data_IF_173620861077
#
_entry.id   IF_173620861077
#
_cell.length_a   1.000
_cell.length_b   1.000
_cell.length_c   1.000
_cell.angle_alpha   90.00
_cell.angle_beta   90.00
_cell.angle_gamma   90.00
#
_symmetry.space_group_name_H-M   'P 1'
#
loop_
_entity.id
_entity.type
_entity.pdbx_description
1 polymer ?
#
# COMPACT_ATOMS: atom_id res chain seq x y z
N UNK A 1 -6.06 -6.81 -7.30
CA UNK A 1 -6.98 -8.25 -7.61
C UNK A 1 -8.30 -7.74 -7.47
N UNK A 2 -9.42 -8.40 -7.57
CA UNK A 2 -10.61 -8.05 -6.98
C UNK A 2 -10.36 -7.68 -5.87
N UNK A 3 -10.32 -8.89 -5.08
CA UNK A 3 -10.84 -8.16 -3.45
C UNK A 3 -9.46 -9.21 -2.74
N UNK A 4 -8.76 -8.29 -1.86
CA UNK A 4 -8.28 -8.85 -0.71
C UNK A 4 -8.68 -9.28 0.38
N UNK A 5 -8.96 -10.48 0.53
CA UNK A 5 -9.25 -11.63 1.46
C UNK A 5 -8.52 -12.46 2.59
N UNK A 6 -8.93 -13.05 3.15
CA UNK A 6 -8.91 -14.16 3.80
C UNK A 6 -8.03 -15.42 3.00
N UNK A 7 -8.48 -15.63 1.47
CA UNK A 7 -7.87 -17.01 0.75
C UNK A 7 -6.71 -16.35 -0.01
N UNK A 8 -6.35 -14.70 0.02
CA UNK A 8 -5.43 -14.24 -0.82
C UNK A 8 -4.32 -14.78 -0.30
N UNK A 9 -3.71 -15.73 0.99
CA UNK A 9 -2.40 -16.11 1.39
C UNK A 9 -2.73 -17.43 0.58
N UNK A 10 -3.42 -18.20 -0.04
CA UNK A 10 -3.71 -19.42 -0.59
C UNK A 10 -3.63 -19.93 -1.60
N UNK A 11 -2.49 -18.93 -2.18
CA UNK A 11 -2.18 -19.11 -3.66
C UNK A 11 -2.48 -18.06 -4.53
N UNK A 12 -2.83 -17.15 -3.99
CA UNK A 12 -3.61 -16.03 -4.43
C UNK A 12 -2.20 -15.26 -5.74
N UNK A 13 -2.40 -14.91 -6.23
CA UNK A 13 -1.49 -13.99 -7.08
C UNK A 13 -0.25 -12.82 -6.56
N UNK A 14 -1.37 -12.09 -5.23
CA UNK A 14 -1.11 -10.92 -4.84
C UNK A 14 -0.21 -11.15 -3.75
N UNK A 15 -0.21 -12.74 -2.92
CA UNK A 15 0.53 -13.60 -1.89
C UNK A 15 1.72 -14.07 -2.62
N UNK A 16 1.56 -14.57 -3.61
CA UNK A 16 2.86 -14.51 -4.48
C UNK A 16 3.63 -14.08 -4.69
N UNK A 17 3.44 -12.63 -5.01
CA UNK A 17 4.01 -11.40 -5.33
C UNK A 17 4.86 -10.89 -4.56
N UNK A 18 4.13 -10.88 -3.28
CA UNK A 18 4.42 -10.13 -2.05
C UNK A 18 5.70 -11.53 -1.44
N UNK A 19 5.57 -12.62 -1.24
CA UNK A 19 6.56 -13.34 -0.77
C UNK A 19 8.16 -13.71 -1.88
N UNK A 20 7.74 -13.64 -3.30
CA UNK A 20 8.83 -12.94 -4.09
C UNK A 20 9.62 -11.95 -3.99
N UNK A 21 8.56 -10.80 -3.94
CA UNK A 21 9.18 -9.31 -3.49
C UNK A 21 10.24 -9.10 -2.36
N UNK A 22 9.27 -10.03 -0.91
CA UNK A 22 10.42 -10.31 0.23
C UNK A 22 11.56 -11.30 0.12
N UNK A 23 11.88 -11.98 -1.06
CA UNK A 23 13.13 -12.47 -1.18
C UNK A 23 13.97 -11.49 -1.48
N UNK A 24 13.56 -10.60 -2.17
CA UNK A 24 14.51 -9.48 -2.56
C UNK A 24 14.79 -7.91 -2.07
N UNK A 25 13.95 -8.18 -0.37
CA UNK A 25 13.74 -7.25 0.10
C UNK A 25 13.42 -6.08 -0.19
N UNK A 26 11.86 -6.27 -0.66
CA UNK A 26 11.22 -5.09 -1.32
C UNK A 26 9.90 -4.55 -1.11
N UNK A 27 9.69 -3.73 -0.38
CA UNK A 27 8.50 -3.56 0.06
C UNK A 27 7.25 -3.49 -0.90
N UNK A 28 5.87 -4.16 -0.40
CA UNK A 28 4.97 -4.52 -1.50
C UNK A 28 3.66 -3.30 -1.22
N UNK A 29 2.89 -2.88 -1.69
CA UNK A 29 1.22 -2.14 -1.37
C UNK A 29 1.01 -2.75 -2.61
N UNK A 30 -0.84 -3.19 -2.24
CA UNK A 30 -1.69 -3.77 -2.85
C UNK A 30 -2.97 -3.00 -3.21
N UNK A 31 -2.94 -2.61 -4.62
CA UNK A 31 -4.47 -2.15 -4.55
C UNK A 31 -5.44 -3.04 -5.02
N UNK A 32 -6.61 -2.83 -4.57
CA UNK A 32 -8.05 -4.07 -4.80
C UNK A 32 -8.85 -3.55 -4.97
N UNK A 33 -10.03 -3.76 -5.40
CA UNK A 33 -11.14 -3.24 -5.60
C UNK A 33 -12.41 -3.25 -4.52
N UNK A 34 -12.01 -4.58 -3.57
CA UNK A 34 -12.20 -4.22 -2.11
C UNK A 34 -11.54 -5.18 -1.01
N UNK A 35 -11.40 -4.87 0.23
CA UNK A 35 -10.49 -5.69 0.98
C UNK A 35 -12.19 -5.77 1.98
N UNK A 36 -11.69 -7.70 2.17
CA UNK A 36 -12.71 -8.38 2.20
C UNK A 36 -12.10 -8.83 3.71
N UNK A 37 -12.65 -9.99 3.84
CA UNK A 37 -13.00 -10.41 5.44
C UNK A 37 -11.72 -10.53 5.92
N UNK A 38 -11.44 -10.29 6.81
CA UNK A 38 -9.49 -11.13 7.80
C UNK A 38 -8.54 -10.43 6.51
N UNK A 39 -8.55 -9.45 5.85
CA UNK A 39 -7.55 -9.32 4.43
C UNK A 39 -6.24 -8.64 5.42
N UNK A 40 -6.04 -8.08 6.46
CA UNK A 40 -5.11 -8.45 7.62
C UNK A 40 -4.01 -9.65 7.40
N UNK A 41 -4.48 -10.40 7.70
CA UNK A 41 -3.97 -11.94 7.29
C UNK A 41 -2.93 -12.12 6.08
N UNK A 42 -2.59 -11.08 5.29
CA UNK A 42 -1.73 -10.89 4.23
C UNK A 42 -0.63 -10.43 4.41
N UNK A 43 -0.42 -9.53 5.37
CA UNK A 43 0.63 -9.19 6.25
C UNK A 43 1.57 -10.10 6.27
N UNK A 44 1.17 -11.14 6.66
CA UNK A 44 1.89 -12.39 7.03
C UNK A 44 2.75 -13.05 6.07
N UNK A 45 2.13 -13.00 4.68
CA UNK A 45 2.30 -13.53 3.07
C UNK A 45 3.52 -12.21 2.72
N UNK A 46 3.45 -10.83 3.21
CA UNK A 46 4.61 -10.40 2.89
C UNK A 46 3.88 -8.97 1.88
N UNK A 47 2.69 -8.50 2.38
CA UNK A 47 1.97 -7.71 1.89
C UNK A 47 2.35 -6.50 3.17
N UNK A 48 2.69 -5.19 2.59
CA UNK A 48 3.34 -4.38 3.82
C UNK A 48 2.20 -3.13 3.96
N UNK A 49 1.16 -3.19 3.13
CA UNK A 49 0.31 -2.26 2.91
C UNK A 49 -0.56 -2.92 1.82
N UNK A 50 -2.42 -2.39 1.97
CA UNK A 50 -3.49 -2.82 0.95
C UNK A 50 -3.97 -1.43 0.90
N UNK A 51 -4.76 -0.97 0.18
CA UNK A 51 -5.77 0.19 -0.15
C UNK A 51 -6.88 -0.67 -1.18
N UNK A 52 -8.15 -0.37 -0.74
CA UNK A 52 -9.32 -0.65 -1.59
C UNK A 52 -9.30 0.84 -2.89
N UNK A 53 -9.35 0.70 -3.89
CA UNK A 53 -9.47 1.49 -4.84
C UNK A 53 -10.92 2.07 -5.00
N UNK A 54 -12.16 1.52 -4.36
CA UNK A 54 -13.39 2.08 -4.40
C UNK A 54 -13.29 2.93 -3.17
N UNK A 55 -13.64 4.34 -3.57
CA UNK A 55 -13.37 5.45 -2.38
C UNK A 55 -14.77 5.53 -1.59
N UNK A 56 -16.03 4.63 -1.38
CA UNK A 56 -16.87 4.55 -0.59
C UNK A 56 -18.42 3.47 -1.45
N UNK A 57 -19.14 3.59 -0.36
CA UNK A 57 -20.33 2.39 -1.07
C UNK A 57 -20.71 2.85 -2.53
N UNK A 58 -20.95 1.32 -3.31
CA UNK A 58 -21.22 1.75 -4.37
C UNK A 58 -22.03 0.87 -4.57
N UNK A 59 -22.57 0.72 -6.44
CA UNK A 59 -23.23 -0.48 -6.55
C UNK A 59 -21.62 -1.34 -7.62
N UNK A 60 -21.94 -2.44 -7.63
CA UNK A 60 -20.81 -3.44 -8.62
C UNK A 60 -20.72 -2.76 -9.56
N UNK A 61 -22.03 -2.55 -10.54
CA UNK A 61 -21.94 -2.12 -12.09
C UNK A 61 -20.86 -0.54 -12.14
N UNK A 62 -21.14 0.75 -11.23
CA UNK A 62 -20.41 1.54 -10.84
C UNK A 62 -18.87 1.32 -10.68
N UNK A 63 -18.73 0.21 -9.63
CA UNK A 63 -17.55 -0.52 -9.31
C UNK A 63 -16.65 -0.81 -10.43
N UNK A 64 -17.16 -1.17 -11.32
CA UNK A 64 -16.60 -1.74 -12.70
C UNK A 64 -16.12 -0.84 -13.69
N UNK A 65 -17.50 0.11 -13.70
CA UNK A 65 -17.04 1.33 -14.65
C UNK A 65 -16.05 2.64 -14.12
N UNK A 66 -16.20 2.67 -12.87
CA UNK A 66 -14.97 3.66 -12.43
C UNK A 66 -13.85 3.06 -12.07
N UNK A 67 -13.63 1.30 -12.17
CA UNK A 67 -12.62 1.09 -11.64
C UNK A 67 -10.95 1.83 -11.98
N UNK A 68 -11.00 2.01 -13.56
CA UNK A 68 -9.92 2.20 -14.06
C UNK A 68 -9.53 4.11 -13.46
N UNK A 69 -10.51 4.94 -13.45
CA UNK A 69 -10.27 6.41 -12.70
C UNK A 69 -9.63 6.20 -11.21
N UNK A 70 -10.74 5.16 -10.64
CA UNK A 70 -10.38 5.13 -9.16
C UNK A 70 -9.23 4.61 -8.86
N UNK A 71 -8.66 3.42 -9.47
CA UNK A 71 -7.42 3.03 -9.36
C UNK A 71 -6.06 3.96 -9.62
N UNK A 72 -6.10 4.76 -10.78
CA UNK A 72 -5.43 5.76 -10.99
C UNK A 72 -5.32 6.59 -9.64
N UNK A 73 -6.20 6.77 -9.12
CA UNK A 73 -6.45 8.09 -7.90
C UNK A 73 -5.73 7.06 -6.48
N UNK A 74 -6.12 5.90 -6.85
CA UNK A 74 -5.55 5.27 -5.27
C UNK A 74 -4.20 5.29 -5.27
N UNK A 75 -3.63 4.82 -6.35
CA UNK A 75 -2.09 4.91 -6.87
C UNK A 75 -1.38 5.95 -6.44
N UNK A 76 -2.07 6.91 -6.90
CA UNK A 76 -1.26 8.27 -6.87
C UNK A 76 -1.90 8.66 -5.37
N UNK A 77 -2.38 8.13 -4.47
CA UNK A 77 -2.46 8.45 -2.80
C UNK A 77 -1.82 7.62 -2.70
N UNK A 78 -1.39 6.84 -3.15
CA UNK A 78 -0.44 5.67 -2.08
C UNK A 78 0.84 6.08 -1.94
N UNK A 79 1.30 6.62 -3.34
CA UNK A 79 2.64 7.41 -3.82
C UNK A 79 2.25 8.55 -2.70
N UNK A 80 1.75 9.44 -3.18
CA UNK A 80 1.95 10.71 -1.93
C UNK A 80 2.10 10.63 -0.28
N UNK A 81 1.19 9.40 -0.24
CA UNK A 81 1.70 8.80 1.61
C UNK A 81 3.35 8.32 1.57
N UNK A 82 3.78 7.49 0.40
CA UNK A 82 4.85 7.33 0.43
C UNK A 82 5.72 8.61 0.92
N UNK A 83 5.85 9.34 -0.10
CA UNK A 83 6.26 10.50 -0.15
C UNK A 83 6.45 11.38 1.03
N UNK A 84 5.19 11.61 1.54
CA UNK A 84 4.68 12.38 2.93
C UNK A 84 6.12 11.69 3.96
N UNK A 85 6.05 10.72 3.98
CA UNK A 85 6.81 9.41 4.78
C UNK A 85 8.56 9.83 4.51
N UNK A 86 8.82 10.18 3.49
CA UNK A 86 9.76 10.15 2.93
C UNK A 86 10.59 11.68 3.46
N UNK A 87 9.93 12.27 3.23
CA UNK A 87 9.68 14.31 3.52
C UNK A 87 10.33 14.02 4.59
N UNK A 88 9.57 13.44 5.85
CA UNK A 88 9.99 13.06 7.24
C UNK A 88 11.08 13.17 8.11
N UNK A 89 11.52 11.62 7.28
CA UNK A 89 12.83 11.74 7.36
C UNK A 89 13.78 11.82 7.23
N UNK A 90 13.82 12.97 5.49
CA UNK A 90 14.50 13.84 5.89
C UNK A 90 14.59 15.04 6.53
N UNK A 91 13.30 15.69 7.07
CA UNK A 91 13.79 16.81 7.84
C UNK A 91 14.10 16.57 9.12
N UNK A 92 13.97 15.15 10.04
CA UNK A 92 15.09 15.21 10.94
C UNK A 92 16.35 14.85 10.83
N UNK A 93 16.72 14.17 9.78
CA UNK A 93 17.91 14.38 9.02
C UNK A 93 18.74 16.06 9.42
N UNK A 94 17.87 16.78 8.79
CA UNK A 94 18.55 18.22 8.92
C UNK A 94 18.18 19.05 10.18
N UNK A 95 17.20 18.26 11.10
CA UNK A 95 17.63 18.49 12.58
C UNK A 95 18.84 18.53 13.22
N UNK A 96 18.92 17.14 13.26
CA UNK A 96 20.08 16.53 13.93
C UNK A 96 21.39 16.97 13.16
N UNK A 97 21.87 17.48 12.08
CA UNK A 97 22.82 18.33 11.51
C UNK A 97 22.96 19.55 11.78
N UNK A 98 21.73 20.12 12.20
CA UNK A 98 21.52 21.65 12.68
C UNK A 98 22.63 22.01 13.91
N UNK A 99 21.61 20.75 14.98
CA UNK A 99 21.58 20.79 16.25
C UNK A 99 23.68 20.39 16.41
N UNK A 100 24.25 19.97 15.55
CA UNK A 100 25.75 19.64 16.11
C UNK A 100 26.76 20.62 15.79
N UNK A 101 25.94 21.56 14.37
CA UNK A 101 26.72 22.82 14.20
C UNK A 101 26.68 24.03 15.21
N UNK A 102 25.65 23.38 16.18
CA UNK A 102 25.75 24.56 17.27
C UNK A 102 26.62 24.41 18.65
N UNK A 103 26.79 23.16 18.87
CA UNK A 103 27.38 22.50 19.80
C UNK A 103 28.88 22.84 19.88
N UNK A 104 29.72 22.98 18.81
CA UNK A 104 31.11 23.67 18.14
C UNK A 104 31.63 25.02 17.82
#
# INVERSE_FOLDING_TARGET
EGCIDDQTPNGKIPAEVARIAKTYDKPVVALAGTIGKNAKRNYQSGIDAFSSIIPGPTTLDNAIEDAEKWLEGCAESVIRHITIGMSLIGSEQKFDASSKKVAL
#
